data_IF_312735187598
#
_entry.id   IF_312735187598
#
_cell.length_a   1.000
_cell.length_b   1.000
_cell.length_c   1.000
_cell.angle_alpha   90.00
_cell.angle_beta   90.00
_cell.angle_gamma   90.00
#
_symmetry.space_group_name_H-M   'P 1'
#
loop_
_entity.id
_entity.type
_entity.pdbx_description
1 polymer ?
#
# COMPACT_ATOMS: atom_id res chain seq x y z
N UNK A 1 -14.60 9.23 -9.89
CA UNK A 1 -14.16 8.55 -11.06
C UNK A 1 -14.22 7.27 -11.03
N UNK A 2 -14.44 6.37 -11.44
CA UNK A 2 -13.84 4.88 -11.23
C UNK A 2 -12.33 4.84 -12.25
N UNK A 3 -11.82 3.43 -11.30
CA UNK A 3 -10.52 3.03 -11.61
C UNK A 3 -10.59 3.22 -13.44
N UNK A 4 -11.09 2.71 -13.73
CA UNK A 4 -10.85 2.29 -15.74
C UNK A 4 -10.93 4.36 -16.15
N UNK A 5 -11.92 5.32 -15.75
CA UNK A 5 -11.43 6.54 -15.64
C UNK A 5 -10.30 7.21 -15.90
N UNK A 6 -9.81 6.50 -14.52
CA UNK A 6 -8.84 7.19 -14.38
C UNK A 6 -7.63 6.27 -15.19
N UNK A 7 -7.70 5.20 -15.21
CA UNK A 7 -6.59 4.52 -16.29
C UNK A 7 -6.78 5.37 -17.49
N UNK A 8 -7.89 5.45 -18.07
CA UNK A 8 -7.72 5.95 -19.32
C UNK A 8 -7.59 7.12 -19.21
N UNK A 9 -7.63 8.28 -18.27
CA UNK A 9 -7.10 9.57 -18.13
C UNK A 9 -5.28 9.54 -18.35
N UNK A 10 -5.12 9.30 -17.63
CA UNK A 10 -3.58 8.42 -17.39
C UNK A 10 -2.69 8.00 -18.74
N UNK A 11 -3.64 7.28 -19.41
CA UNK A 11 -3.11 6.83 -20.83
C UNK A 11 -3.67 7.52 -22.12
N UNK A 12 -4.23 8.62 -21.99
CA UNK A 12 -4.28 9.66 -22.93
C UNK A 12 -3.64 10.86 -23.16
N UNK A 13 -2.39 10.66 -22.50
CA UNK A 13 -1.08 11.96 -23.45
C UNK A 13 -1.03 12.23 -24.47
N UNK A 14 -1.00 13.23 -24.69
CA UNK A 14 -0.63 13.06 -26.69
C UNK A 14 0.39 14.09 -26.67
N UNK A 15 0.93 15.22 -25.74
CA UNK A 15 1.49 16.34 -26.18
C UNK A 15 2.40 16.39 -24.85
N UNK A 16 3.61 17.28 -25.30
CA UNK A 16 4.49 17.68 -24.21
C UNK A 16 3.75 18.85 -22.73
N UNK A 17 2.92 19.13 -22.98
CA UNK A 17 1.85 19.72 -22.28
C UNK A 17 1.50 18.58 -21.58
N UNK A 18 0.44 17.75 -21.67
CA UNK A 18 0.09 16.72 -21.18
C UNK A 18 0.78 15.67 -20.27
N UNK A 19 2.30 15.82 -20.44
CA UNK A 19 3.60 14.81 -20.32
C UNK A 19 3.59 16.15 -18.89
N UNK A 20 3.51 16.56 -19.04
CA UNK A 20 3.83 17.95 -17.35
C UNK A 20 2.41 17.92 -16.48
N UNK A 21 1.37 17.59 -16.78
CA UNK A 21 0.69 17.83 -16.46
C UNK A 21 0.16 16.23 -14.70
N UNK A 22 -0.22 17.05 -13.70
CA UNK A 22 -0.60 15.64 -12.59
C UNK A 22 -1.72 16.28 -12.28
N UNK A 23 -2.69 14.93 -12.47
CA UNK A 23 -4.18 15.06 -12.57
C UNK A 23 -4.27 14.60 -10.93
N UNK A 24 -4.58 15.74 -10.16
CA UNK A 24 -5.23 15.35 -8.79
C UNK A 24 -6.64 15.24 -8.38
N UNK A 25 -6.37 13.77 -8.00
CA UNK A 25 -8.29 13.49 -8.01
C UNK A 25 -8.61 13.28 -6.81
N UNK A 26 -9.57 13.80 -5.94
CA UNK A 26 -10.42 13.89 -5.05
C UNK A 26 -10.95 12.83 -4.55
N UNK A 27 -10.48 12.31 -3.43
CA UNK A 27 -10.96 10.80 -2.78
C UNK A 27 -11.82 11.08 -1.48
N UNK A 28 -12.64 11.31 -1.08
CA UNK A 28 -12.95 12.08 0.02
C UNK A 28 -12.06 13.08 0.95
N UNK A 29 -11.44 13.25 1.76
CA UNK A 29 -10.39 13.64 2.50
C UNK A 29 -9.08 13.97 1.88
N UNK A 30 -8.87 13.43 0.80
CA UNK A 30 -7.72 13.53 0.41
C UNK A 30 -7.77 13.59 -1.31
N UNK A 31 -6.40 14.30 -2.12
CA UNK A 31 -5.81 14.02 -2.96
C UNK A 31 -5.01 12.98 -3.43
N UNK A 32 -5.01 12.34 -4.68
CA UNK A 32 -4.54 11.36 -4.91
C UNK A 32 -3.99 11.74 -6.68
N UNK A 33 -2.94 11.12 -6.80
CA UNK A 33 -2.07 10.70 -8.34
C UNK A 33 -1.99 9.54 -8.41
N UNK A 34 -2.73 9.06 -9.58
CA UNK A 34 -2.39 7.46 -10.09
C UNK A 34 -1.32 7.69 -11.29
N UNK A 35 -0.89 6.28 -11.60
CA UNK A 35 0.25 5.90 -12.62
C UNK A 35 1.23 6.87 -12.87
N UNK A 36 1.19 7.86 -14.29
CA UNK A 36 2.08 8.47 -14.50
C UNK A 36 2.17 9.76 -13.18
N UNK A 37 0.76 10.37 -13.40
CA UNK A 37 0.55 11.59 -12.21
C UNK A 37 1.46 11.06 -11.09
N UNK A 38 1.55 10.31 -10.26
CA UNK A 38 1.86 9.64 -9.32
C UNK A 38 3.64 9.59 -9.66
N UNK A 39 3.84 9.36 -10.91
CA UNK A 39 5.32 9.53 -11.25
C UNK A 39 5.84 10.58 -11.17
N UNK A 40 5.14 11.32 -12.17
CA UNK A 40 5.45 12.62 -11.66
C UNK A 40 5.48 13.55 -10.33
N UNK A 41 5.03 13.42 -9.52
CA UNK A 41 5.13 14.03 -8.15
C UNK A 41 6.24 13.06 -7.38
N UNK A 42 6.48 12.18 -7.42
CA UNK A 42 7.42 11.64 -7.01
C UNK A 42 9.21 11.31 -7.40
N UNK A 43 9.01 11.50 -8.91
CA UNK A 43 10.62 12.54 -9.36
C UNK A 43 10.78 13.14 -9.55
N UNK A 44 9.39 14.49 -9.76
CA UNK A 44 9.83 15.81 -9.87
C UNK A 44 9.37 16.90 -8.88
N UNK A 45 9.88 16.33 -7.73
CA UNK A 45 9.44 17.33 -6.18
C UNK A 45 8.67 18.74 -6.83
N UNK A 46 7.56 18.54 -6.36
CA UNK A 46 7.19 20.49 -6.62
C UNK A 46 7.81 21.31 -5.29
N UNK A 47 7.91 20.29 -4.86
CA UNK A 47 8.22 21.32 -3.20
C UNK A 47 9.88 21.26 -2.98
N UNK A 48 10.88 22.17 -2.49
CA UNK A 48 11.97 21.75 -2.45
C UNK A 48 12.20 21.65 -0.80
N UNK A 49 11.04 21.29 0.19
CA UNK A 49 11.22 21.89 1.38
C UNK A 49 10.62 20.26 2.08
N UNK A 50 10.28 19.78 1.12
CA UNK A 50 9.61 18.41 1.71
C UNK A 50 10.76 17.41 1.75
N UNK A 51 11.49 17.35 3.26
CA UNK A 51 11.74 16.36 3.46
C UNK A 51 11.19 14.89 3.58
N UNK A 52 9.99 15.13 3.24
CA UNK A 52 8.57 14.00 3.41
C UNK A 52 8.54 13.09 2.19
N UNK A 53 9.08 12.54 1.45
CA UNK A 53 9.03 11.45 0.49
C UNK A 53 7.33 10.77 0.69
N UNK A 54 6.19 11.23 -0.54
CA UNK A 54 5.43 10.95 -0.67
C UNK A 54 5.09 9.63 -0.70
N UNK A 55 4.67 8.90 0.32
CA UNK A 55 3.94 7.44 -0.04
C UNK A 55 3.68 6.68 -1.02
N UNK A 56 3.92 5.70 -1.50
CA UNK A 56 3.46 5.92 -3.14
C UNK A 56 2.91 4.15 -2.58
N UNK A 57 2.21 3.94 -3.05
CA UNK A 57 1.35 2.83 -2.91
C UNK A 57 1.06 1.84 -3.98
N UNK A 58 0.32 0.47 -4.27
CA UNK A 58 0.33 -0.21 -5.26
C UNK A 58 -0.75 -0.97 -5.00
N UNK A 59 -1.82 -1.33 -6.18
CA UNK A 59 -2.82 -2.45 -5.99
C UNK A 59 -3.30 -2.70 -6.95
N UNK A 60 -3.28 -4.27 -7.06
CA UNK A 60 -3.87 -4.77 -7.97
C UNK A 60 -5.29 -5.53 -7.86
N UNK A 61 -5.83 -5.00 -9.17
CA UNK A 61 -7.33 -4.78 -9.89
C UNK A 61 -7.46 -6.99 -10.12
N UNK A 62 -8.60 -6.59 -10.30
CA UNK A 62 -9.04 -8.50 -10.70
C UNK A 62 -8.72 -8.69 -11.42
N UNK A 63 -8.46 -7.55 -13.07
CA UNK A 63 -8.38 -8.21 -14.15
C UNK A 63 -7.00 -7.71 -14.50
N UNK A 64 -6.15 -8.15 -13.18
CA UNK A 64 -4.41 -7.85 -13.75
C UNK A 64 -3.81 -6.73 -13.58
N UNK A 65 -4.38 -5.74 -13.45
CA UNK A 65 -3.86 -4.17 -13.82
C UNK A 65 -3.35 -3.52 -12.23
N UNK A 66 -2.19 -3.30 -12.51
CA UNK A 66 -1.20 -2.84 -11.49
C UNK A 66 -1.75 -1.74 -11.35
N UNK A 67 -2.65 -0.49 -10.48
CA UNK A 67 -2.64 0.27 -10.04
C UNK A 67 -1.71 1.34 -8.99
N UNK A 68 -0.21 1.87 -9.46
CA UNK A 68 0.24 3.08 -8.25
C UNK A 68 -0.31 4.16 -8.44
N UNK A 69 -0.07 4.06 -6.69
CA UNK A 69 -0.81 5.88 -6.79
C UNK A 69 -0.42 6.82 -5.38
N UNK A 70 -0.38 7.61 -5.58
CA UNK A 70 0.42 8.20 -4.40
C UNK A 70 -0.68 9.39 -3.64
N UNK A 71 -0.56 9.82 -2.82
CA UNK A 71 -1.55 10.80 -2.55
C UNK A 71 -1.05 11.80 -0.93
N UNK A 72 -2.12 12.68 -0.40
CA UNK A 72 -1.84 13.82 1.18
C UNK A 72 -3.43 13.90 1.36
N UNK A 73 -3.72 14.68 2.41
CA UNK A 73 -4.98 15.35 2.79
C UNK A 73 -5.21 16.22 1.91
N UNK A 74 -5.88 16.70 1.66
CA UNK A 74 -6.58 18.29 0.89
C UNK A 74 -5.90 18.96 1.59
N UNK A 75 -6.00 19.34 2.90
CA UNK A 75 -5.56 20.15 4.03
C UNK A 75 -3.83 20.66 4.18
N UNK A 76 -3.39 19.32 3.36
CA UNK A 76 -2.14 19.75 3.46
C UNK A 76 -1.62 19.89 2.16
N UNK A 77 -2.18 19.99 1.02
CA UNK A 77 -2.17 20.44 -0.14
C UNK A 77 -0.84 21.39 -0.98
N UNK A 78 -0.67 22.70 0.32
CA UNK A 78 0.36 23.47 0.27
C UNK A 78 1.67 22.99 0.52
N UNK A 79 1.75 21.91 1.41
CA UNK A 79 3.11 21.01 1.82
C UNK A 79 3.58 20.79 0.92
N UNK A 80 3.29 20.05 -0.30
CA UNK A 80 3.03 19.02 -1.00
C UNK A 80 3.13 19.71 -2.35
N UNK A 81 2.33 20.93 -2.68
CA UNK A 81 2.49 21.59 -3.90
C UNK A 81 2.31 22.74 -3.61
N UNK A 82 3.32 23.60 -3.50
CA UNK A 82 3.42 25.30 -2.78
C UNK A 82 2.77 26.00 -4.00
N UNK A 83 2.00 26.49 -3.17
CA UNK A 83 0.87 28.15 -4.41
C UNK A 83 2.09 29.01 -4.82
N UNK A 84 3.29 29.00 -5.69
CA UNK A 84 4.03 29.99 -6.31
C UNK A 84 3.70 30.02 -7.89
N UNK A 85 4.11 31.17 -8.30
CA UNK A 85 3.84 31.39 -9.65
C UNK A 85 4.41 30.76 -10.22
N UNK A 86 5.04 29.83 -10.91
CA UNK A 86 5.61 28.64 -11.61
C UNK A 86 4.71 27.49 -11.26
N UNK A 87 4.03 27.53 -10.47
CA UNK A 87 2.76 26.13 -10.76
C UNK A 87 1.48 27.00 -10.83
N UNK A 88 0.72 26.14 -11.78
CA UNK A 88 -0.52 26.83 -13.09
C UNK A 88 -0.99 25.12 -11.99
N UNK A 89 -2.48 26.00 -11.20
CA UNK A 89 -3.08 24.97 -10.97
C UNK A 89 -4.50 25.38 -11.87
N UNK A 90 -5.61 23.95 -12.27
CA UNK A 90 -6.28 24.02 -13.42
C UNK A 90 -7.45 23.56 -13.22
N UNK A 91 -8.58 23.98 -12.21
CA UNK A 91 -9.48 23.21 -11.83
C UNK A 91 -10.38 22.68 -13.09
N UNK A 92 -10.97 21.70 -13.16
CA UNK A 92 -11.51 20.59 -14.18
C UNK A 92 -12.71 20.12 -14.10
N UNK A 93 -12.83 20.09 -12.51
CA UNK A 93 -14.09 19.60 -11.82
C UNK A 93 -14.52 19.38 -10.53
N UNK A 94 -15.28 19.36 -9.74
CA UNK A 94 -15.45 19.89 -8.61
C UNK A 94 -14.55 18.87 -7.34
N UNK A 95 -13.98 17.51 -8.64
CA UNK A 95 -13.22 16.28 -8.18
C UNK A 95 -11.70 16.22 -8.53
N UNK A 96 -11.36 17.02 -9.22
CA UNK A 96 -10.34 17.30 -10.11
C UNK A 96 -9.62 18.15 -10.01
N UNK A 97 -8.66 18.69 -9.85
CA UNK A 97 -7.35 19.30 -10.52
C UNK A 97 -6.18 19.40 -11.23
N UNK A 98 -6.20 19.71 -12.29
CA UNK A 98 -4.76 19.80 -12.99
C UNK A 98 -3.70 20.03 -12.19
N UNK A 99 -2.59 20.24 -12.47
CA UNK A 99 -1.30 20.73 -11.84
C UNK A 99 -0.38 20.28 -12.60
N UNK A 100 0.42 21.67 -13.48
CA UNK A 100 1.30 21.68 -14.13
C UNK A 100 3.00 22.01 -13.59
N UNK A 101 3.38 20.74 -13.74
CA UNK A 101 5.01 21.15 -12.85
C UNK A 101 6.02 21.48 -13.48
N UNK A 102 6.54 23.38 -13.33
CA UNK A 102 7.31 24.16 -14.49
C UNK A 102 8.79 23.77 -14.62
N UNK A 103 9.31 22.41 -13.69
CA UNK A 103 10.60 22.29 -14.03
C UNK A 103 11.15 20.79 -14.87
N UNK A 104 9.81 20.89 -15.57
CA UNK A 104 10.24 19.41 -16.46
C UNK A 104 10.32 19.85 -18.02
N UNK A 105 11.15 18.94 -18.77
CA UNK A 105 12.00 19.30 -20.19
C UNK A 105 11.44 18.44 -20.74
N UNK A 106 9.97 17.61 -21.83
CA UNK A 106 9.71 16.74 -22.08
C UNK A 106 9.95 17.31 -23.76
N UNK A 107 10.26 18.19 -24.26
CA UNK A 107 10.01 18.77 -25.23
C UNK A 107 10.43 17.62 -26.71
N UNK A 108 11.43 16.97 -26.33
CA UNK A 108 12.41 16.46 -27.18
C UNK A 108 12.14 14.76 -26.78
N UNK A 109 10.81 14.18 -25.92
CA UNK A 109 10.66 12.99 -24.92
C UNK A 109 9.26 12.71 -25.88
N UNK A 110 9.25 11.24 -25.81
CA UNK A 110 7.99 10.86 -26.98
C UNK A 110 7.57 10.04 -25.94
N UNK A 111 6.18 9.61 -25.68
CA UNK A 111 5.09 9.22 -24.73
C UNK A 111 5.54 7.80 -24.71
N UNK A 112 6.28 7.25 -24.94
CA UNK A 112 6.65 5.80 -25.32
C UNK A 112 8.00 5.66 -24.66
N UNK A 113 9.15 6.58 -24.50
CA UNK A 113 10.26 6.60 -24.08
C UNK A 113 9.24 7.12 -22.18
N UNK A 114 8.61 8.03 -21.91
CA UNK A 114 8.48 8.38 -20.85
C UNK A 114 7.54 6.77 -20.10
N UNK A 115 7.08 6.28 -21.01
CA UNK A 115 6.18 5.20 -20.61
C UNK A 115 6.64 4.19 -19.89
N UNK A 116 7.67 3.78 -20.61
CA UNK A 116 8.81 3.02 -20.12
C UNK A 116 9.43 3.14 -19.14
N UNK A 117 10.11 4.55 -18.87
CA UNK A 117 10.31 5.19 -17.33
C UNK A 117 9.75 4.57 -16.46
N UNK A 118 7.78 5.05 -16.45
CA UNK A 118 7.17 4.85 -15.57
C UNK A 118 6.65 3.23 -15.50
N UNK A 119 6.93 2.15 -16.28
CA UNK A 119 6.78 1.01 -16.17
C UNK A 119 7.82 0.23 -15.28
N UNK A 120 9.39 0.72 -15.65
CA UNK A 120 10.43 0.48 -14.97
C UNK A 120 9.91 1.00 -13.34
N UNK A 121 9.78 2.13 -13.15
CA UNK A 121 9.53 2.81 -12.06
C UNK A 121 8.23 1.76 -10.98
N UNK A 122 7.44 1.45 -11.92
CA UNK A 122 6.24 0.40 -11.16
C UNK A 122 6.58 -1.00 -10.77
N UNK A 123 7.31 -1.48 -11.39
CA UNK A 123 8.14 -2.39 -10.67
C UNK A 123 9.19 -2.25 -9.58
N UNK A 124 9.86 -1.11 -9.21
CA UNK A 124 10.43 -1.00 -7.75
C UNK A 124 9.24 -1.09 -6.76
N UNK A 125 8.35 -0.91 -6.98
CA UNK A 125 7.34 -0.63 -5.82
C UNK A 125 6.78 -1.79 -5.27
N UNK A 126 6.82 -2.04 -4.06
CA UNK A 126 6.24 -3.00 -3.34
C UNK A 126 4.71 -3.24 -3.24
N UNK A 127 4.70 -3.97 -4.46
CA UNK A 127 2.49 -4.40 -4.20
C UNK A 127 2.23 -4.88 -2.65
N UNK A 128 1.47 -3.73 -2.52
CA UNK A 128 0.35 -3.91 -1.05
C UNK A 128 -0.28 -5.09 -1.20
N UNK A 129 0.32 -6.02 -1.18
CA UNK A 129 -0.67 -7.43 -0.68
C UNK A 129 -1.44 -6.92 -0.13
N UNK A 130 -2.86 -6.92 0.58
CA UNK A 130 -3.70 -6.96 1.03
C UNK A 130 -3.94 -8.44 1.55
N UNK A 131 -3.56 -9.43 0.73
CA UNK A 131 -3.85 -10.35 1.47
C UNK A 131 -3.09 -11.03 2.24
N UNK A 132 -1.93 -10.55 2.31
CA UNK A 132 -0.83 -10.93 3.13
C UNK A 132 -1.46 -10.20 5.27
N UNK A 133 -1.38 -9.43 4.92
CA UNK A 133 -2.11 -8.89 6.20
C UNK A 133 -3.53 -9.37 6.94
N UNK A 134 -4.04 -10.06 6.00
CA UNK A 134 -5.33 -10.82 6.44
C UNK A 134 -5.09 -12.07 6.89
N UNK A 135 -4.16 -13.05 6.39
CA UNK A 135 -3.21 -14.10 6.02
C UNK A 135 -2.23 -14.26 7.48
N UNK A 136 -1.62 -13.13 7.76
CA UNK A 136 -1.13 -12.64 9.02
C UNK A 136 -1.98 -12.75 10.26
N UNK A 137 -2.92 -11.75 10.28
CA UNK A 137 -3.82 -11.48 10.99
C UNK A 137 -4.79 -12.95 11.40
N UNK A 138 -5.33 -13.68 10.42
CA UNK A 138 -5.88 -15.18 10.82
C UNK A 138 -4.66 -16.10 11.40
N UNK A 139 -3.84 -16.13 10.53
CA UNK A 139 -2.86 -16.64 11.46
C UNK A 139 -2.32 -16.36 13.02
N UNK A 140 -2.10 -14.69 12.73
CA UNK A 140 -2.14 -14.48 14.24
C UNK A 140 -2.96 -14.83 15.38
N UNK A 141 -4.41 -14.74 15.17
CA UNK A 141 -5.63 -15.14 15.68
C UNK A 141 -5.53 -16.83 15.92
N UNK A 142 -4.98 -17.52 15.06
CA UNK A 142 -4.64 -19.11 15.34
C UNK A 142 -3.00 -19.40 16.17
N UNK A 143 -2.14 -18.70 16.21
CA UNK A 143 -0.62 -18.76 17.12
C UNK A 143 -1.62 -18.74 18.37
N UNK A 144 -1.91 -18.00 19.08
CA UNK A 144 -2.22 -18.60 20.41
C UNK A 144 -2.90 -20.35 20.86
N UNK A 145 -3.46 -20.54 19.67
CA UNK A 145 -4.11 -21.70 19.81
C UNK A 145 -3.17 -23.37 19.46
N UNK A 146 -2.04 -22.91 18.50
CA UNK A 146 -1.01 -23.54 18.42
C UNK A 146 0.40 -23.64 19.33
N UNK A 147 0.37 -22.88 19.49
CA UNK A 147 1.18 -22.34 21.24
C UNK A 147 0.41 -22.86 21.75
N UNK A 148 -0.40 -23.14 22.21
CA UNK A 148 -0.34 -23.64 23.42
C UNK A 148 -1.14 -25.29 23.40
N UNK A 149 -1.39 -25.78 21.99
CA UNK A 149 -0.88 -26.77 21.72
C UNK A 149 0.26 -27.94 21.62
N UNK A 150 1.26 -27.30 21.32
CA UNK A 150 2.60 -27.14 21.37
C UNK A 150 2.91 -27.32 22.88
N UNK A 151 2.87 -26.60 23.39
CA UNK A 151 2.90 -26.57 25.05
C UNK A 151 2.79 -27.66 25.67
N UNK A 152 0.90 -28.51 25.49
CA UNK A 152 0.46 -29.55 25.63
C UNK A 152 1.04 -30.57 25.88
N UNK A 153 1.81 -30.65 24.16
CA UNK A 153 2.41 -32.07 23.87
C UNK A 153 4.03 -31.85 24.33
N UNK A 154 4.56 -30.68 24.69
CA UNK A 154 5.83 -30.80 25.32
C UNK A 154 5.60 -31.10 26.63
N UNK A 155 4.71 -30.90 27.57
CA UNK A 155 4.78 -31.27 28.90
C UNK A 155 4.29 -32.96 28.49
N UNK A 156 3.35 -33.24 27.75
CA UNK A 156 3.14 -35.13 27.95
C UNK A 156 4.16 -35.55 26.97
N UNK A 157 5.50 -35.09 26.40
CA UNK A 157 6.25 -35.56 26.51
C UNK A 157 7.31 -35.57 27.65
N UNK A 158 7.73 -34.33 28.21
CA UNK A 158 8.23 -34.57 29.22
C UNK A 158 7.94 -35.28 30.68
N UNK A 159 6.84 -35.76 30.46
CA UNK A 159 6.16 -36.54 31.78
C UNK A 159 7.45 -37.74 32.04
N UNK A 160 8.25 -38.05 33.56
CA UNK A 160 8.82 -39.59 33.31
C UNK A 160 7.91 -40.52 33.65
N UNK A 161 7.41 -41.36 32.29
CA UNK A 161 6.51 -42.11 33.26
C UNK A 161 6.94 -43.46 33.91
N UNK A 162 7.80 -43.79 34.12
CA UNK A 162 8.62 -44.90 34.79
C UNK A 162 8.86 -44.89 36.22
N UNK A 163 9.08 -42.98 36.47
CA UNK A 163 9.34 -42.50 37.54
C UNK A 163 8.17 -42.11 38.62
N UNK A 164 6.83 -42.07 37.68
CA UNK A 164 5.92 -41.55 38.41
C UNK A 164 4.70 -42.50 38.82
N UNK A 165 4.39 -42.25 40.13
CA UNK A 165 2.82 -42.71 41.04
C UNK A 165 1.43 -42.91 39.93
N UNK A 166 0.63 -43.94 40.27
CA UNK A 166 -0.04 -43.88 39.68
C UNK A 166 -1.29 -42.51 40.28
N UNK A 167 -1.11 -42.02 41.38
CA UNK A 167 -1.91 -40.92 41.79
C UNK A 167 -0.99 -39.69 41.26
N UNK A 168 0.17 -39.86 40.56
CA UNK A 168 0.74 -38.26 40.07
C UNK A 168 0.11 -38.46 38.62
N UNK A 169 0.31 -39.79 37.92
CA UNK A 169 -0.24 -40.19 36.60
C UNK A 169 -1.35 -39.58 36.43
N UNK A 170 -2.44 -39.56 37.39
CA UNK A 170 -3.94 -38.99 37.07
C UNK A 170 -3.69 -37.53 37.72
N UNK A 171 -2.99 -36.84 38.18
CA UNK A 171 -3.04 -35.71 38.39
C UNK A 171 -2.45 -35.09 37.55
N UNK A 172 -1.51 -35.08 36.53
CA UNK A 172 -1.28 -34.92 35.04
C UNK A 172 -2.09 -34.70 34.04
N UNK A 173 -3.02 -36.04 34.41
CA UNK A 173 -3.52 -36.06 32.92
C UNK A 173 -5.06 -35.47 33.13
N UNK A 174 -5.48 -35.10 34.74
CA UNK A 174 -6.04 -34.41 35.02
C UNK A 174 -6.01 -32.89 34.84
N UNK A 175 -4.82 -32.37 34.66
CA UNK A 175 -4.46 -31.08 34.80
C UNK A 175 -4.46 -30.85 32.77
N UNK A 176 -3.90 -31.49 32.24
CA UNK A 176 -3.61 -31.80 30.50
C UNK A 176 -5.16 -31.62 30.11
N UNK A 177 -6.20 -32.59 30.74
CA UNK A 177 -7.20 -32.37 30.17
C UNK A 177 -8.52 -31.39 30.47
N UNK A 178 -7.97 -29.88 31.56
CA UNK A 178 -8.69 -28.91 31.80
C UNK A 178 -7.85 -28.18 30.88
N UNK A 179 -6.61 -28.31 30.12
CA UNK A 179 -5.91 -26.91 29.63
C UNK A 179 -5.96 -27.56 28.19
N UNK A 180 -6.59 -28.84 28.02
CA UNK A 180 -7.21 -28.79 26.44
C UNK A 180 -8.85 -28.73 26.11
N UNK A 181 -9.71 -28.68 27.10
CA UNK A 181 -10.62 -28.21 27.48
C UNK A 181 -10.84 -26.43 27.20
N UNK A 182 -9.99 -25.95 27.52
CA UNK A 182 -9.68 -24.41 27.37
C UNK A 182 -9.27 -23.70 26.23
N UNK A 183 -9.05 -24.85 24.95
CA UNK A 183 -8.71 -24.58 23.50
C UNK A 183 -9.85 -24.96 22.81
N UNK A 184 -10.78 -24.92 23.10
CA UNK A 184 -12.25 -25.34 22.52
C UNK A 184 -13.36 -24.53 22.92
#
# INVERSE_FOLDING_TARGET
MTITEIRNLEEKRANASDFKTVHLIKEGDFYRAHDWSAWLLTFYPVSKDTEKSLKVLSKKSKDGYIDVFCGFPCSSMNKYIPNDDSIEFVPVSDTMIDVIIPNTDFNNTTYQEIRTKIDEWKETIPQTEKKQKREEREIQEQFPKITKFSDIISKIISVPIEDISPRQAYDILRELRREVVQLF
#
